data_IF_961139887733
#
_entry.id   IF_961139887733
#
_cell.length_a   1.000
_cell.length_b   1.000
_cell.length_c   1.000
_cell.angle_alpha   90.00
_cell.angle_beta   90.00
_cell.angle_gamma   90.00
#
_symmetry.space_group_name_H-M   'P 1'
#
loop_
_entity.id
_entity.type
_entity.pdbx_description
1 polymer ?
#
# COMPACT_ATOMS: atom_id res chain seq x y z
N UNK A 1 -17.39 -9.52 -20.54
CA UNK A 1 -18.36 -9.67 -19.23
C UNK A 1 -19.36 -9.81 -19.91
N UNK A 2 -20.53 -10.50 -20.28
CA UNK A 2 -21.93 -10.21 -20.49
C UNK A 2 -22.33 -8.99 -19.61
N UNK A 3 -22.68 -8.19 -20.41
CA UNK A 3 -24.02 -6.83 -20.20
C UNK A 3 -25.17 -7.54 -19.27
N UNK A 4 -25.08 -7.74 -17.77
CA UNK A 4 -26.45 -8.11 -16.90
C UNK A 4 -25.91 -7.82 -16.05
N UNK A 5 -26.78 -7.76 -14.80
CA UNK A 5 -27.13 -7.54 -13.56
C UNK A 5 -26.23 -8.59 -12.75
N UNK A 6 -25.09 -8.58 -12.11
CA UNK A 6 -24.75 -9.36 -11.00
C UNK A 6 -25.41 -10.34 -10.97
N UNK A 7 -25.77 -11.26 -10.67
CA UNK A 7 -26.28 -12.74 -9.93
C UNK A 7 -25.92 -12.60 -7.90
N UNK A 8 -26.81 -12.63 -7.24
CA UNK A 8 -26.88 -12.41 -6.23
C UNK A 8 -24.99 -13.03 -5.38
N UNK A 9 -24.66 -14.75 -6.16
CA UNK A 9 -23.45 -15.37 -5.40
C UNK A 9 -22.36 -14.40 -6.03
N UNK A 10 -22.73 -13.68 -7.51
CA UNK A 10 -21.26 -13.03 -8.37
C UNK A 10 -21.58 -11.35 -7.25
N UNK A 11 -22.00 -11.10 -6.76
CA UNK A 11 -22.30 -9.70 -6.19
C UNK A 11 -21.70 -10.05 -4.52
N UNK A 12 -22.14 -11.55 -3.57
CA UNK A 12 -21.19 -11.44 -2.61
C UNK A 12 -19.33 -11.51 -2.79
N UNK A 13 -19.52 -12.34 -3.72
CA UNK A 13 -17.84 -12.48 -4.43
C UNK A 13 -17.18 -11.44 -4.73
N UNK A 14 -17.77 -10.25 -5.54
CA UNK A 14 -17.22 -9.15 -5.43
C UNK A 14 -17.29 -8.14 -4.33
N UNK A 15 -18.44 -8.28 -3.30
CA UNK A 15 -18.14 -7.97 -1.83
C UNK A 15 -17.27 -8.27 -1.54
N UNK A 16 -16.79 -9.65 -1.26
CA UNK A 16 -15.51 -10.29 -0.55
C UNK A 16 -13.92 -9.59 -1.05
N UNK A 17 -14.16 -9.89 -2.62
CA UNK A 17 -12.71 -9.28 -3.11
C UNK A 17 -12.48 -7.49 -2.68
N UNK A 18 -13.63 -6.78 -2.35
CA UNK A 18 -13.56 -5.26 -2.84
C UNK A 18 -13.35 -5.11 -0.61
N UNK A 19 -13.71 -6.25 -0.03
CA UNK A 19 -13.30 -6.28 1.61
C UNK A 19 -11.39 -6.10 1.66
N UNK A 20 -11.08 -7.42 1.00
CA UNK A 20 -9.74 -7.53 1.03
C UNK A 20 -9.07 -6.11 0.41
N UNK A 21 -9.51 -5.65 -0.27
CA UNK A 21 -8.77 -4.17 -0.43
C UNK A 21 -8.79 -2.99 0.81
N UNK A 22 -10.48 -2.61 1.26
CA UNK A 22 -10.40 -2.40 2.00
C UNK A 22 -9.85 -2.65 3.56
N UNK A 23 -9.23 -3.75 3.97
CA UNK A 23 -8.87 -4.21 4.98
C UNK A 23 -6.99 -3.66 4.41
N UNK A 24 -6.77 -3.68 3.80
CA UNK A 24 -5.54 -3.03 3.32
C UNK A 24 -5.44 -1.95 3.54
N UNK A 25 -6.33 -1.00 3.53
CA UNK A 25 -6.38 0.42 3.31
C UNK A 25 -5.83 0.78 1.81
N UNK A 26 -6.35 -0.02 1.11
CA UNK A 26 -6.46 0.55 -0.62
C UNK A 26 -7.25 1.69 -0.97
N UNK A 27 -7.13 2.76 -1.38
CA UNK A 27 -8.17 3.68 -1.87
C UNK A 27 -9.55 2.77 -2.68
N UNK A 28 -10.65 3.21 -3.17
CA UNK A 28 -11.91 3.10 -3.70
C UNK A 28 -11.44 3.21 -5.40
N UNK A 29 -10.85 3.89 -5.71
CA UNK A 29 -10.20 4.17 -7.01
C UNK A 29 -9.49 3.68 -7.40
N UNK A 30 -8.09 2.94 -6.51
CA UNK A 30 -7.46 2.11 -7.08
C UNK A 30 -7.84 0.59 -7.40
N UNK A 31 -8.62 0.09 -5.97
CA UNK A 31 -9.58 -1.12 -5.96
C UNK A 31 -10.20 -0.82 -7.23
N UNK A 32 -11.35 -0.09 -7.45
CA UNK A 32 -12.27 0.07 -8.85
C UNK A 32 -11.08 -0.42 -10.19
N UNK A 33 -10.52 0.41 -10.28
CA UNK A 33 -9.24 -0.34 -11.34
C UNK A 33 -9.28 -1.86 -11.27
N UNK A 34 -8.69 -2.22 -10.27
CA UNK A 34 -7.77 -3.56 -10.20
C UNK A 34 -9.56 -4.49 -10.47
N UNK A 35 -9.79 -4.39 -10.02
CA UNK A 35 -11.54 -4.85 -9.88
C UNK A 35 -12.47 -5.12 -11.23
N UNK A 36 -12.02 -4.23 -11.79
CA UNK A 36 -12.92 -3.76 -13.05
C UNK A 36 -14.46 -3.38 -12.52
N UNK A 37 -14.38 -3.07 -11.34
CA UNK A 37 -15.91 -2.70 -10.39
C UNK A 37 -15.99 -1.04 -10.76
N UNK A 38 -17.46 -0.50 -10.59
CA UNK A 38 -17.72 0.80 -10.58
C UNK A 38 -17.34 1.20 -9.39
N UNK A 39 -16.43 2.66 -9.54
CA UNK A 39 -15.72 3.43 -8.00
C UNK A 39 -17.18 3.44 -6.43
N UNK A 40 -18.01 3.96 -7.74
CA UNK A 40 -18.77 4.27 -6.60
C UNK A 40 -19.73 3.13 -5.89
N UNK A 41 -19.70 1.60 -6.29
CA UNK A 41 -19.94 0.35 -5.47
C UNK A 41 -19.18 0.85 -4.46
N UNK A 42 -17.83 0.97 -4.52
CA UNK A 42 -16.27 0.40 -4.07
C UNK A 42 -17.09 1.74 -2.91
N UNK A 43 -17.01 2.59 -3.16
CA UNK A 43 -17.37 3.96 -2.09
C UNK A 43 -18.66 3.67 -1.26
N UNK A 44 -19.63 3.08 -1.84
CA UNK A 44 -20.68 2.54 -1.07
C UNK A 44 -20.57 1.12 0.00
N UNK A 45 -19.51 0.62 -0.31
CA UNK A 45 -19.27 -0.67 0.88
C UNK A 45 -18.28 -0.15 1.52
N UNK A 46 -17.26 0.66 0.96
CA UNK A 46 -16.38 1.36 2.04
C UNK A 46 -16.65 2.16 3.01
N UNK A 47 -17.68 3.20 2.75
CA UNK A 47 -18.89 3.98 3.44
C UNK A 47 -19.67 3.23 4.96
N UNK A 48 -20.10 2.14 3.89
CA UNK A 48 -20.47 1.22 4.90
C UNK A 48 -20.25 0.53 6.05
N UNK A 49 -19.07 0.27 5.47
CA UNK A 49 -18.11 -0.22 6.62
C UNK A 49 -17.97 0.17 7.50
N UNK A 50 -17.15 1.60 7.14
CA UNK A 50 -16.70 3.22 7.93
C UNK A 50 -17.68 3.42 8.85
N UNK A 51 -19.44 3.34 8.02
CA UNK A 51 -20.42 3.62 9.27
C UNK A 51 -20.82 2.46 10.32
N UNK A 52 -20.49 1.30 10.32
CA UNK A 52 -20.88 0.05 10.69
C UNK A 52 -19.53 0.24 12.44
N UNK A 53 -18.37 0.71 11.25
CA UNK A 53 -17.32 0.98 12.56
C UNK A 53 -17.10 3.01 12.90
N UNK A 54 -18.47 3.75 12.92
CA UNK A 54 -18.29 4.91 13.28
C UNK A 54 -19.18 4.94 14.76
N UNK A 55 -20.14 3.89 14.79
CA UNK A 55 -20.96 4.14 16.12
C UNK A 55 -19.91 3.97 17.45
N UNK A 56 -19.02 4.15 17.51
CA UNK A 56 -17.67 3.86 18.05
C UNK A 56 -16.92 5.42 18.34
N UNK A 57 -16.49 5.46 20.02
CA UNK A 57 -16.02 6.41 20.19
C UNK A 57 -14.81 7.15 19.58
N UNK A 58 -14.52 8.38 19.92
CA UNK A 58 -13.47 9.20 19.49
C UNK A 58 -12.38 8.97 19.84
N UNK A 59 -11.57 7.93 20.82
CA UNK A 59 -10.69 7.38 21.21
C UNK A 59 -10.53 6.24 20.42
N UNK A 60 -11.75 5.30 19.56
CA UNK A 60 -10.79 4.49 18.43
C UNK A 60 -10.98 4.74 17.27
N UNK A 61 -11.46 6.13 16.99
CA UNK A 61 -10.92 6.40 15.72
C UNK A 61 -9.70 7.05 15.92
N UNK A 62 -8.96 7.85 17.11
CA UNK A 62 -7.13 7.95 16.92
C UNK A 62 -6.72 6.17 17.32
N UNK A 63 -7.11 5.63 17.66
CA UNK A 63 -6.60 4.38 18.20
C UNK A 63 -6.41 3.76 16.53
N UNK A 64 -7.48 3.88 15.72
CA UNK A 64 -7.11 3.53 14.39
C UNK A 64 -6.90 4.08 13.00
N UNK A 65 -6.11 5.27 13.28
CA UNK A 65 -5.36 6.55 12.62
C UNK A 65 -3.99 5.41 13.25
N UNK A 66 -3.94 5.78 14.55
CA UNK A 66 -2.32 4.59 14.62
C UNK A 66 -2.14 3.38 14.47
N UNK A 67 -3.15 3.00 14.56
CA UNK A 67 -3.22 1.25 13.92
C UNK A 67 -2.54 1.15 12.32
N UNK A 68 -3.57 2.11 11.39
CA UNK A 68 -3.17 2.28 10.03
C UNK A 68 -2.21 2.98 9.97
N UNK A 69 -1.40 3.91 11.02
CA UNK A 69 -0.14 4.50 10.39
C UNK A 69 0.79 3.34 10.96
N UNK A 70 0.98 2.72 11.85
CA UNK A 70 1.99 1.57 11.94
C UNK A 70 1.91 0.26 10.72
N UNK A 71 0.74 0.10 10.47
CA UNK A 71 0.60 -0.89 9.40
C UNK A 71 1.06 -1.01 7.68
N UNK A 72 1.35 0.25 7.76
CA UNK A 72 1.59 1.30 6.54
C UNK A 72 2.88 1.51 6.79
N UNK A 73 3.71 1.75 7.61
CA UNK A 73 5.29 2.07 8.33
C UNK A 73 5.65 0.68 7.85
N UNK A 74 4.89 -0.90 8.92
CA UNK A 74 5.17 -2.02 8.24
C UNK A 74 5.45 -2.38 7.11
N UNK A 75 4.25 -2.36 6.35
CA UNK A 75 4.41 -2.52 5.24
C UNK A 75 5.53 -1.87 4.19
N UNK A 76 5.53 -0.57 4.22
CA UNK A 76 7.01 -0.02 3.88
C UNK A 76 8.42 -0.45 3.74
N UNK A 77 8.74 -1.13 5.53
CA UNK A 77 9.76 -2.15 5.97
C UNK A 77 9.86 -3.51 5.05
N UNK A 78 8.98 -4.29 4.92
CA UNK A 78 8.80 -5.31 4.35
C UNK A 78 9.15 -4.59 2.72
N UNK A 79 8.40 -3.92 2.05
CA UNK A 79 9.00 -3.41 0.82
C UNK A 79 10.40 -3.40 0.51
N UNK A 80 11.40 -2.49 1.89
CA UNK A 80 13.00 -2.14 2.21
C UNK A 80 13.05 -3.15 1.91
N UNK A 81 12.86 -4.59 2.66
CA UNK A 81 13.30 -6.01 2.69
C UNK A 81 14.21 -6.17 1.67
N UNK A 82 12.58 -6.54 1.09
CA UNK A 82 12.43 -7.56 -0.67
C UNK A 82 13.13 -6.55 -1.09
N UNK A 83 13.09 -5.26 -1.60
CA UNK A 83 13.45 -4.79 -2.50
C UNK A 83 15.29 -5.16 -2.24
N UNK A 84 16.09 -4.87 -1.18
CA UNK A 84 17.03 -4.71 -0.67
C UNK A 84 17.67 -6.78 -0.85
N UNK A 85 16.92 -7.56 -0.82
CA UNK A 85 17.43 -9.22 -1.70
C UNK A 85 16.99 -8.86 -2.80
N UNK A 86 16.20 -7.84 -3.52
CA UNK A 86 16.36 -8.01 -4.98
C UNK A 86 17.46 -7.91 -5.30
N UNK A 87 17.83 -6.55 -4.83
CA UNK A 87 19.71 -6.13 -5.01
C UNK A 87 20.76 -6.92 -4.83
N UNK A 88 20.59 -7.88 -3.77
CA UNK A 88 21.55 -8.87 -3.56
C UNK A 88 21.62 -9.86 -4.81
N UNK A 89 20.48 -10.43 -5.23
CA UNK A 89 20.44 -11.30 -6.25
C UNK A 89 20.64 -10.77 -7.58
N UNK A 90 20.47 -9.39 -7.76
CA UNK A 90 20.80 -8.50 -8.61
C UNK A 90 22.51 -8.77 -9.44
N UNK A 91 22.72 -8.65 -8.27
CA UNK A 91 24.92 -8.51 -7.82
C UNK A 91 25.28 -9.74 -7.93
N UNK A 92 24.83 -10.63 -7.92
CA UNK A 92 24.90 -12.56 -8.07
C UNK A 92 25.01 -12.39 -9.39
N UNK A 93 23.69 -12.23 -9.85
CA UNK A 93 23.34 -12.35 -11.30
C UNK A 93 24.70 -11.15 -12.49
N UNK A 94 24.73 -10.14 -11.76
CA UNK A 94 26.15 -9.39 -12.24
C UNK A 94 27.46 -10.23 -12.40
N UNK A 95 27.63 -10.91 -11.20
CA UNK A 95 28.99 -11.26 -11.47
C UNK A 95 28.86 -12.81 -12.18
N UNK A 96 27.91 -13.61 -12.47
CA UNK A 96 28.38 -14.68 -12.95
C UNK A 96 27.57 -13.83 -14.92
N UNK A 97 27.48 -12.88 -14.96
CA UNK A 97 27.33 -12.69 -16.05
C UNK A 97 28.68 -12.03 -16.55
N UNK A 98 29.34 -11.57 -15.68
CA UNK A 98 31.01 -11.22 -16.12
C UNK A 98 31.94 -12.21 -16.12
N UNK A 99 31.68 -13.28 -15.41
CA UNK A 99 32.50 -14.72 -15.55
C UNK A 99 31.83 -15.19 -16.53
N UNK A 100 31.02 -15.40 -17.46
CA UNK A 100 30.56 -15.95 -18.83
C UNK A 100 30.92 -15.02 -20.32
N UNK A 101 31.42 -13.27 -19.61
CA UNK A 101 31.70 -12.43 -20.50
C UNK A 101 30.43 -11.59 -21.74
N UNK A 102 29.30 -12.15 -20.91
CA UNK A 102 28.54 -11.22 -21.17
C UNK A 102 28.20 -10.08 -20.63
N UNK A 103 28.65 -9.14 -21.99
CA UNK A 103 28.54 -7.94 -21.26
C UNK A 103 27.33 -7.32 -21.13
N UNK A 104 26.45 -7.31 -22.00
CA UNK A 104 25.41 -6.87 -22.27
C UNK A 104 24.55 -7.73 -21.42
N UNK A 105 24.61 -8.02 -20.94
CA UNK A 105 23.33 -9.60 -20.09
C UNK A 105 23.85 -8.27 -18.21
N UNK A 106 25.25 -7.83 -18.48
CA UNK A 106 25.98 -6.90 -17.34
C UNK A 106 25.19 -5.83 -17.26
N UNK A 107 25.31 -5.00 -18.33
CA UNK A 107 24.95 -3.77 -18.54
C UNK A 107 23.27 -3.38 -18.00
N UNK A 108 22.41 -4.58 -18.72
CA UNK A 108 20.97 -4.87 -18.61
C UNK A 108 20.58 -4.98 -16.77
N UNK A 109 21.73 -5.95 -16.16
CA UNK A 109 21.62 -5.83 -14.68
C UNK A 109 22.08 -4.84 -13.80
N UNK A 110 22.78 -4.06 -14.12
CA UNK A 110 23.49 -2.67 -13.64
C UNK A 110 22.29 -1.82 -13.68
N UNK A 111 21.07 -1.45 -14.96
CA UNK A 111 20.19 -0.71 -15.20
C UNK A 111 19.11 -1.11 -13.96
N UNK A 112 18.86 -2.22 -14.07
CA UNK A 112 17.99 -2.89 -13.34
C UNK A 112 18.38 -2.63 -11.57
N UNK A 113 19.44 -2.99 -11.27
CA UNK A 113 19.87 -2.47 -9.57
C UNK A 113 20.37 -1.31 -9.68
N UNK A 114 19.80 -0.26 -10.45
CA UNK A 114 19.99 1.64 -9.97
C UNK A 114 18.70 1.88 -9.60
N UNK A 115 17.61 1.27 -10.84
CA UNK A 115 16.34 1.52 -10.83
C UNK A 115 15.59 0.88 -9.41
N UNK A 116 16.25 -0.34 -9.01
CA UNK A 116 15.82 -1.11 -7.73
C UNK A 116 16.09 -0.25 -6.66
N UNK A 117 17.35 0.10 -7.02
CA UNK A 117 18.11 1.46 -5.37
C UNK A 117 17.22 2.15 -5.21
N UNK A 118 17.11 3.13 -6.35
CA UNK A 118 15.64 4.23 -6.61
C UNK A 118 14.71 4.25 -6.08
N UNK A 119 14.07 2.95 -6.60
CA UNK A 119 12.91 2.74 -5.38
C UNK A 119 12.52 2.38 -4.14
N UNK A 120 14.08 1.77 -3.79
CA UNK A 120 14.34 1.38 -2.04
C UNK A 120 14.25 2.96 -1.83
N UNK A 121 15.26 3.79 -2.18
CA UNK A 121 15.25 4.82 -1.49
C UNK A 121 14.07 5.91 -1.32
N UNK A 122 13.50 5.84 -2.51
CA UNK A 122 11.70 6.65 -2.22
C UNK A 122 11.15 6.07 -1.40
N UNK A 123 10.92 4.35 -1.18
CA UNK A 123 10.68 3.69 0.00
C UNK A 123 10.83 4.14 1.28
N UNK A 124 12.06 4.24 0.86
CA UNK A 124 12.60 4.71 2.99
C UNK A 124 12.23 6.32 2.95
N UNK A 125 12.24 7.05 2.04
CA UNK A 125 11.57 8.13 2.09
C UNK A 125 10.23 8.76 2.16
N UNK A 126 9.65 7.96 2.21
CA UNK A 126 8.18 7.84 2.19
C UNK A 126 7.72 7.04 3.48
N UNK A 127 8.44 5.68 4.33
CA UNK A 127 8.76 5.86 5.71
C UNK A 127 8.96 7.00 6.31
N UNK A 128 10.09 7.45 6.31
CA UNK A 128 10.54 8.86 7.03
C UNK A 128 9.62 9.85 7.29
N UNK A 129 8.92 10.27 6.15
CA UNK A 129 7.81 11.35 5.98
C UNK A 129 6.69 10.60 6.97
N UNK A 130 5.97 9.45 6.55
CA UNK A 130 5.22 8.70 7.44
C UNK A 130 5.58 9.08 9.31
N UNK A 131 6.55 8.60 9.57
CA UNK A 131 6.87 8.57 10.94
C UNK A 131 6.79 9.53 11.31
N UNK A 132 7.48 10.79 10.62
CA UNK A 132 7.90 12.04 10.92
C UNK A 132 6.08 12.89 10.57
N UNK A 133 5.06 12.61 10.15
CA UNK A 133 3.99 12.86 10.26
C UNK A 133 3.26 12.93 11.58
N UNK A 134 2.69 14.02 12.36
CA UNK A 134 2.36 14.47 13.96
C UNK A 134 0.96 13.15 13.31
N UNK A 135 0.96 12.64 14.36
CA UNK A 135 -0.63 11.74 14.70
C UNK A 135 -1.92 12.94 15.22
N UNK A 136 -3.25 12.83 14.53
CA UNK A 136 -4.10 13.44 14.94
C UNK A 136 -4.89 13.76 16.32
N UNK A 137 -4.04 13.32 17.25
CA UNK A 137 -3.94 13.33 18.34
C UNK A 137 -2.87 14.71 19.40
N UNK A 138 -1.90 14.88 18.49
CA UNK A 138 -0.47 15.83 18.49
C UNK A 138 -1.29 16.89 17.58
N UNK A 139 -1.77 16.93 16.74
CA UNK A 139 -2.77 17.98 16.43
C UNK A 139 -3.79 18.68 17.06
N UNK A 140 -4.84 17.97 17.49
CA UNK A 140 -5.83 18.47 18.85
C UNK A 140 -5.61 18.63 19.90
N UNK A 141 -4.65 18.06 20.48
CA UNK A 141 -3.79 19.07 21.75
C UNK A 141 -2.89 20.24 21.47
N UNK A 142 -2.48 20.28 20.80
CA UNK A 142 -1.71 21.77 20.16
C UNK A 142 -2.78 22.58 19.64
N UNK A 143 -3.65 22.69 19.04
CA UNK A 143 -4.94 23.28 19.01
C UNK A 143 -5.05 24.22 20.16
N UNK A 144 -6.25 22.70 20.71
CA UNK A 144 -6.43 23.14 22.44
C UNK A 144 -5.40 23.80 22.87
N UNK A 145 -4.30 24.24 22.97
CA UNK A 145 -2.98 25.01 23.72
C UNK A 145 -3.17 26.53 22.76
N UNK A 146 -3.52 27.20 21.99
CA UNK A 146 -3.35 28.32 21.06
C UNK A 146 -5.00 28.94 21.28
N UNK A 147 -5.80 28.01 21.69
CA UNK A 147 -7.04 29.16 22.01
C UNK A 147 -6.98 29.55 23.82
#
# INVERSE_FOLDING_TARGET
MKRGRPTKNDEEKIKQRILEYYEKDISATVAAKELGVNPKTIYKHYKNWDAQKLGIDEKDFLSRIKNTKERSIQSLEEDIISLSKEIDRIEFLMEKSLQNGNILEYEKLAKLKLKTMNQRTKTISAKINLVGAPTADILINNEGMLA
#
